data_IF_014257246771
#
_entry.id   IF_014257246771
#
_cell.length_a   1.000
_cell.length_b   1.000
_cell.length_c   1.000
_cell.angle_alpha   90.00
_cell.angle_beta   90.00
_cell.angle_gamma   90.00
#
_symmetry.space_group_name_H-M   'P 1'
#
loop_
_entity.id
_entity.type
_entity.pdbx_description
1 polymer ?
#
# COMPACT_ATOMS: atom_id res chain seq x y z
N UNK A 1 20.63 -1.01 -6.81
CA UNK A 1 19.70 -0.50 -6.02
C UNK A 1 18.13 -0.86 -6.11
N UNK A 2 17.90 -1.10 -5.04
CA UNK A 2 16.32 -2.00 -5.40
C UNK A 2 15.15 -0.34 -5.10
N UNK A 3 13.90 -0.43 -5.69
CA UNK A 3 13.06 0.68 -5.21
C UNK A 3 12.68 0.44 -4.03
N UNK A 4 12.37 -0.42 -3.05
CA UNK A 4 12.40 0.11 -1.48
C UNK A 4 13.99 0.38 -1.23
N UNK A 5 15.37 -0.02 -1.34
CA UNK A 5 16.23 0.51 -1.32
C UNK A 5 16.60 2.09 -1.36
N UNK A 6 15.63 2.70 -2.30
CA UNK A 6 15.51 4.38 -2.94
C UNK A 6 14.21 4.88 -1.68
N UNK A 7 13.78 4.09 -1.34
CA UNK A 7 12.37 4.71 -0.18
C UNK A 7 13.54 4.98 0.62
N UNK A 8 14.34 3.62 1.38
CA UNK A 8 14.90 4.22 2.51
C UNK A 8 16.45 5.10 2.09
N UNK A 9 16.43 4.93 0.81
CA UNK A 9 17.43 6.17 0.96
C UNK A 9 17.13 7.93 0.90
N UNK A 10 15.37 8.06 0.46
CA UNK A 10 15.36 9.13 0.43
C UNK A 10 14.41 9.29 2.03
N UNK A 11 14.00 8.67 2.28
CA UNK A 11 13.92 8.84 4.31
C UNK A 11 15.30 9.12 4.94
N UNK A 12 16.74 8.38 4.88
CA UNK A 12 17.78 8.67 5.11
C UNK A 12 17.82 10.31 4.88
N UNK A 13 18.15 10.62 3.59
CA UNK A 13 18.80 11.62 2.76
C UNK A 13 17.58 12.88 3.59
N UNK A 14 16.67 12.84 3.93
CA UNK A 14 15.52 13.64 4.31
C UNK A 14 15.97 14.15 6.15
N UNK A 15 15.82 12.87 5.96
CA UNK A 15 16.39 12.21 7.99
C UNK A 15 18.17 13.44 8.23
N UNK A 16 18.56 13.01 7.29
CA UNK A 16 19.77 13.97 7.53
C UNK A 16 19.90 15.25 6.91
N UNK A 17 19.12 15.57 6.06
CA UNK A 17 19.06 17.32 5.75
C UNK A 17 17.99 17.65 7.13
N UNK A 18 17.52 17.28 7.77
CA UNK A 18 16.98 17.85 9.34
C UNK A 18 17.58 17.13 10.52
N UNK A 19 18.99 16.90 10.17
CA UNK A 19 19.28 16.72 11.34
C UNK A 19 18.65 15.83 12.94
N UNK A 20 17.93 14.46 12.12
CA UNK A 20 17.29 13.82 12.81
C UNK A 20 17.80 12.19 12.42
N UNK A 21 18.79 11.87 12.61
CA UNK A 21 19.32 10.28 11.65
C UNK A 21 18.99 9.35 12.26
N UNK A 22 18.97 9.50 13.75
CA UNK A 22 18.25 8.52 14.41
C UNK A 22 17.27 8.07 14.38
N UNK A 23 16.63 9.02 13.54
CA UNK A 23 15.27 8.18 13.20
C UNK A 23 14.82 7.70 11.41
N UNK A 24 15.82 7.39 10.98
CA UNK A 24 16.05 6.74 9.51
C UNK A 24 16.09 5.68 9.73
N UNK A 25 16.43 4.98 10.39
CA UNK A 25 16.37 3.64 10.30
C UNK A 25 15.28 3.03 10.92
N UNK A 26 14.30 3.66 11.90
CA UNK A 26 12.91 3.36 11.60
C UNK A 26 11.62 3.33 10.62
N UNK A 27 11.96 4.72 10.23
CA UNK A 27 10.75 5.72 9.53
C UNK A 27 11.22 5.10 8.14
N UNK A 28 12.93 4.39 7.56
CA UNK A 28 12.66 4.54 5.89
C UNK A 28 11.85 2.61 5.98
N UNK A 29 12.11 1.70 6.50
CA UNK A 29 11.53 0.52 6.94
C UNK A 29 10.18 0.44 7.10
N UNK A 30 9.46 1.21 7.98
CA UNK A 30 7.86 1.53 7.80
C UNK A 30 7.43 2.14 6.63
N UNK A 31 7.89 3.21 5.79
CA UNK A 31 7.97 3.55 4.41
C UNK A 31 7.56 2.18 3.24
N UNK A 32 8.50 1.76 3.85
CA UNK A 32 8.50 0.37 2.52
C UNK A 32 7.73 -0.28 3.01
N UNK A 33 6.90 -0.53 4.58
CA UNK A 33 5.62 -1.89 4.77
C UNK A 33 4.52 -0.85 4.04
N UNK A 34 4.66 0.20 4.46
CA UNK A 34 3.20 0.95 3.80
C UNK A 34 3.12 1.14 2.58
N UNK A 35 3.58 1.10 1.75
CA UNK A 35 3.80 1.13 0.54
C UNK A 35 3.92 -0.37 -0.47
N UNK A 36 4.42 -1.69 0.85
CA UNK A 36 3.89 -2.86 0.57
C UNK A 36 1.92 -2.84 0.54
N UNK A 37 1.31 -2.53 1.44
CA UNK A 37 0.24 -2.41 2.54
C UNK A 37 -0.74 -1.83 1.02
N UNK A 38 -0.11 -0.46 0.90
CA UNK A 38 -0.78 0.23 -0.16
C UNK A 38 -0.79 -0.80 -1.71
N UNK A 39 0.06 -0.76 -1.82
CA UNK A 39 0.46 -1.84 -3.51
C UNK A 39 -0.41 -3.31 -3.32
N UNK A 40 -0.63 -3.71 -2.24
CA UNK A 40 -1.65 -5.13 -1.56
C UNK A 40 -2.99 -4.65 -2.08
N UNK A 41 -3.31 -3.79 -1.49
CA UNK A 41 -4.61 -2.82 -1.27
C UNK A 41 -5.53 -2.45 -3.03
N UNK A 42 -4.14 -2.17 -3.48
CA UNK A 42 -4.84 -1.57 -4.56
C UNK A 42 -4.92 -2.59 -5.80
N UNK A 43 -4.34 -3.87 -5.44
CA UNK A 43 -4.81 -4.89 -6.20
C UNK A 43 -6.13 -5.52 -5.85
N UNK A 44 -6.61 -5.37 -4.53
CA UNK A 44 -7.41 -5.64 -3.63
C UNK A 44 -8.22 -4.49 -4.52
N UNK A 45 -8.13 -3.66 -4.30
CA UNK A 45 -9.68 -2.83 -4.98
C UNK A 45 -9.86 -3.10 -6.49
N UNK A 46 -8.83 -3.48 -6.95
CA UNK A 46 -9.02 -4.13 -8.60
C UNK A 46 -9.37 -5.90 -8.91
N UNK A 47 -9.51 -6.16 -7.75
CA UNK A 47 -9.92 -7.74 -7.65
C UNK A 47 -11.70 -7.47 -6.89
N UNK A 48 -11.90 -6.58 -6.11
CA UNK A 48 -13.67 -6.30 -5.98
C UNK A 48 -14.46 -5.41 -7.42
N UNK A 49 -13.44 -4.88 -7.81
CA UNK A 49 -13.77 -4.69 -9.15
C UNK A 49 -14.30 -5.18 -9.94
N UNK A 50 -12.98 -6.33 -10.51
CA UNK A 50 -13.71 -6.95 -11.26
C UNK A 50 -14.93 -8.09 -11.25
N UNK A 51 -15.19 -8.19 -9.74
CA UNK A 51 -16.13 -8.95 -9.25
C UNK A 51 -17.48 -8.03 -8.93
N UNK A 52 -17.44 -7.18 -8.93
CA UNK A 52 -18.42 -5.86 -8.94
C UNK A 52 -18.98 -5.77 -10.35
N UNK A 53 -18.18 -5.99 -11.33
CA UNK A 53 -18.78 -5.63 -12.70
C UNK A 53 -19.38 -6.87 -13.22
N UNK A 54 -18.94 -8.47 -12.64
CA UNK A 54 -19.30 -9.81 -13.02
C UNK A 54 -20.52 -10.21 -12.65
N UNK A 55 -20.46 -9.23 -11.14
CA UNK A 55 -22.11 -10.01 -10.57
C UNK A 55 -23.29 -8.68 -11.08
N UNK A 56 -22.56 -7.66 -11.76
CA UNK A 56 -23.51 -6.26 -11.99
C UNK A 56 -24.87 -6.79 -12.67
N UNK A 57 -25.19 -7.92 -13.37
CA UNK A 57 -26.18 -8.24 -14.23
C UNK A 57 -27.21 -9.50 -13.69
N UNK A 58 -26.71 -10.14 -12.26
CA UNK A 58 -27.46 -10.88 -11.50
C UNK A 58 -28.20 -10.74 -10.04
N UNK A 59 -29.27 -11.84 -9.79
CA UNK A 59 -30.25 -11.41 -8.96
C UNK A 59 -29.58 -10.32 -7.58
N UNK A 60 -30.22 -9.07 -6.98
CA UNK A 60 -29.58 -8.25 -5.96
C UNK A 60 -29.68 -9.43 -4.43
N UNK A 61 -30.84 -10.11 -4.47
CA UNK A 61 -30.77 -11.22 -3.45
C UNK A 61 -29.24 -12.16 -3.41
N UNK A 62 -29.16 -12.58 -4.34
CA UNK A 62 -27.83 -13.32 -4.35
C UNK A 62 -26.77 -12.56 -4.55
N UNK A 63 -26.34 -11.72 -5.30
CA UNK A 63 -25.55 -10.55 -4.69
C UNK A 63 -25.18 -10.38 -3.27
N UNK A 64 -25.95 -9.80 -2.71
CA UNK A 64 -25.82 -9.50 -1.30
C UNK A 64 -25.60 -10.60 -0.33
N UNK A 65 -25.79 -11.92 -0.45
CA UNK A 65 -25.51 -13.29 0.59
C UNK A 65 -23.93 -13.31 -0.04
N UNK A 66 -23.88 -13.43 -1.30
CA UNK A 66 -22.48 -13.92 -1.13
C UNK A 66 -21.41 -12.34 -1.16
N UNK A 67 -22.06 -11.33 -1.19
CA UNK A 67 -20.99 -10.27 -0.88
C UNK A 67 -20.62 -10.47 0.39
N UNK A 68 -21.87 -10.41 1.75
CA UNK A 68 -21.95 -10.39 2.46
C UNK A 68 -20.71 -11.71 3.01
N UNK A 69 -21.15 -12.45 3.14
CA UNK A 69 -19.86 -13.84 3.92
C UNK A 69 -18.89 -14.08 2.90
N UNK A 70 -18.31 -13.41 1.67
CA UNK A 70 -17.73 -13.43 1.11
C UNK A 70 -16.52 -12.27 1.72
N UNK A 71 -17.05 -11.03 1.36
CA UNK A 71 -16.71 -9.96 2.00
C UNK A 71 -16.53 -10.34 3.35
N UNK A 72 -16.94 -9.67 4.44
CA UNK A 72 -16.73 -10.74 6.16
C UNK A 72 -15.30 -11.75 6.24
N UNK A 73 -15.10 -12.62 5.68
CA UNK A 73 -13.94 -13.65 5.33
C UNK A 73 -13.12 -13.50 4.65
N UNK A 74 -13.12 -12.53 3.84
CA UNK A 74 -12.21 -11.89 2.81
C UNK A 74 -11.17 -10.43 3.67
N UNK A 75 -12.55 -10.00 4.62
CA UNK A 75 -11.59 -8.85 4.89
C UNK A 75 -10.86 -9.64 6.64
N UNK A 76 -10.90 -10.30 6.89
CA UNK A 76 -10.24 -10.60 8.27
C UNK A 76 -8.96 -11.18 7.06
N UNK A 77 -9.07 -11.97 6.68
CA UNK A 77 -7.85 -12.71 5.95
C UNK A 77 -6.71 -11.71 5.26
N UNK A 78 -7.91 -10.44 4.68
CA UNK A 78 -6.55 -9.43 3.98
C UNK A 78 -6.31 -8.19 5.09
N UNK A 79 -6.96 -8.15 5.91
CA UNK A 79 -5.94 -7.72 7.00
C UNK A 79 -4.85 -8.16 8.06
N UNK A 80 -5.29 -9.32 8.12
CA UNK A 80 -3.68 -10.18 8.90
C UNK A 80 -3.11 -10.51 8.18
N UNK A 81 -2.91 -10.37 6.74
CA UNK A 81 -2.10 -10.81 5.23
C UNK A 81 -1.45 -9.10 5.08
N UNK A 82 -1.85 -8.36 5.04
CA UNK A 82 -1.35 -6.87 4.87
C UNK A 82 -0.70 -6.67 6.32
N UNK A 83 -0.97 -7.02 7.18
CA UNK A 83 -0.24 -6.88 8.36
C UNK A 83 0.82 -7.32 8.59
N UNK A 84 0.86 -9.22 7.92
CA UNK A 84 1.73 -9.76 8.34
C UNK A 84 3.01 -9.13 7.39
N UNK A 85 2.66 -8.65 6.15
CA UNK A 85 3.39 -8.55 4.81
C UNK A 85 4.17 -7.26 5.66
N UNK A 86 3.12 -5.89 5.98
CA UNK A 86 4.02 -5.07 6.80
C UNK A 86 5.10 -5.25 8.02
N UNK A 87 4.82 -6.41 8.84
CA UNK A 87 5.45 -6.91 9.45
C UNK A 87 6.72 -7.43 8.90
N UNK A 88 6.78 -8.46 8.12
CA UNK A 88 7.92 -8.65 7.40
C UNK A 88 8.85 -7.64 6.80
N UNK A 89 7.82 -6.45 6.03
CA UNK A 89 9.10 -5.54 4.89
C UNK A 89 9.68 -5.01 6.44
N UNK A 90 8.59 -4.75 7.52
CA UNK A 90 9.74 -3.99 8.54
C UNK A 90 10.63 -4.38 9.31
N UNK A 91 10.58 -5.70 9.84
CA UNK A 91 11.92 -6.58 10.05
C UNK A 91 12.67 -6.71 9.38
N UNK A 92 12.57 -7.31 7.47
CA UNK A 92 13.50 -6.90 6.95
C UNK A 92 14.47 -5.80 6.93
N UNK A 93 14.03 -5.15 6.46
CA UNK A 93 14.59 -3.67 6.17
C UNK A 93 15.12 -3.08 7.22
N UNK A 94 14.60 -3.61 8.53
CA UNK A 94 15.13 -3.02 9.85
C UNK A 94 16.50 -3.54 10.15
N UNK A 95 16.44 -5.06 9.89
CA UNK A 95 17.73 -5.49 9.72
C UNK A 95 19.19 -5.25 9.69
N UNK A 96 19.98 -4.67 10.99
CA UNK A 96 21.10 -3.75 10.69
C UNK A 96 22.00 -4.08 9.55
N UNK A 97 22.49 -4.97 9.05
CA UNK A 97 23.04 -5.45 7.98
C UNK A 97 22.53 -5.00 6.56
N UNK A 98 21.47 -5.43 6.43
CA UNK A 98 20.09 -4.52 5.11
C UNK A 98 20.30 -3.47 5.08
N UNK A 99 19.72 -2.38 6.00
CA UNK A 99 19.82 -1.39 6.21
C UNK A 99 21.12 -0.26 5.75
N UNK A 100 22.22 -0.93 6.75
CA UNK A 100 23.75 -0.86 6.73
C UNK A 100 23.53 -0.58 5.00
N UNK A 101 23.69 -1.73 4.46
CA UNK A 101 24.49 -1.98 3.01
C UNK A 101 23.49 -1.12 1.86
N UNK A 102 22.37 -0.69 2.38
CA UNK A 102 21.62 0.08 1.41
C UNK A 102 21.92 1.44 1.64
N UNK A 103 22.48 2.49 2.88
CA UNK A 103 23.05 3.50 3.30
C UNK A 103 24.00 3.43 2.63
N UNK A 104 25.34 2.46 2.54
CA UNK A 104 26.80 2.51 2.49
C UNK A 104 26.39 2.28 0.50
N UNK A 105 25.79 1.65 0.23
CA UNK A 105 25.60 2.02 -1.69
C UNK A 105 25.32 3.16 -1.98
N UNK A 106 24.20 4.13 -1.05
CA UNK A 106 23.94 5.15 -1.39
C UNK A 106 24.83 6.39 -1.20
N UNK A 107 26.07 6.17 -0.27
CA UNK A 107 26.79 7.06 -0.08
C UNK A 107 28.19 7.15 -1.06
N UNK A 108 28.65 6.07 -1.28
CA UNK A 108 29.26 5.66 -2.46
C UNK A 108 28.99 6.14 -3.60
N UNK A 109 27.88 6.68 -3.78
CA UNK A 109 27.59 7.12 -5.12
C UNK A 109 27.70 8.85 -5.26
N UNK A 110 27.88 9.71 -6.13
CA UNK A 110 27.96 10.95 -6.31
C UNK A 110 26.64 11.80 -5.78
N UNK A 111 26.54 13.05 -5.45
CA UNK A 111 25.77 14.10 -4.61
C UNK A 111 24.60 14.08 -5.69
N UNK A 112 24.65 14.56 -7.14
CA UNK A 112 23.41 13.95 -8.04
C UNK A 112 22.88 13.05 -8.25
N UNK A 113 23.55 11.47 -8.35
CA UNK A 113 22.94 10.62 -7.59
C UNK A 113 22.27 9.81 -6.97
N UNK A 114 22.77 10.23 -5.80
CA UNK A 114 22.10 10.60 -4.49
C UNK A 114 21.01 10.95 -4.49
N UNK A 115 20.94 12.29 -4.62
CA UNK A 115 19.33 12.88 -5.54
C UNK A 115 18.83 12.28 -6.72
N UNK A 116 18.64 11.63 -7.31
CA UNK A 116 18.23 10.61 -8.40
C UNK A 116 17.94 9.84 -7.40
N UNK A 117 18.14 8.94 -6.68
CA UNK A 117 17.84 7.75 -6.10
C UNK A 117 16.85 8.40 -5.04
N UNK A 118 16.68 9.79 -4.58
CA UNK A 118 15.82 9.93 -3.26
C UNK A 118 14.82 10.72 -3.97
N UNK A 119 14.86 11.04 -5.47
CA UNK A 119 13.65 11.64 -6.29
C UNK A 119 12.67 10.47 -6.35
N UNK A 120 13.37 8.94 -6.90
CA UNK A 120 12.99 7.44 -7.40
C UNK A 120 12.31 7.26 -6.51
N UNK A 121 12.64 7.17 -4.88
CA UNK A 121 12.04 6.81 -3.56
C UNK A 121 10.90 7.30 -3.26
N UNK A 122 11.48 8.72 -3.08
CA UNK A 122 9.92 9.45 -2.91
C UNK A 122 8.56 9.83 -3.74
N UNK A 123 8.88 9.38 -5.28
CA UNK A 123 8.13 9.36 -6.27
C UNK A 123 7.24 7.82 -6.42
N UNK A 124 8.07 7.09 -6.18
CA UNK A 124 7.18 5.69 -5.62
C UNK A 124 6.51 5.89 -4.47
N UNK A 125 7.23 5.90 -3.26
CA UNK A 125 6.05 6.07 -2.16
C UNK A 125 4.70 7.10 -2.36
N UNK A 126 5.23 8.07 -2.85
CA UNK A 126 3.35 9.10 -2.77
C UNK A 126 3.05 8.24 -4.15
N UNK A 127 3.23 8.01 -5.17
CA UNK A 127 2.27 7.56 -6.11
C UNK A 127 1.76 5.73 -5.89
N UNK A 128 1.83 5.46 -5.24
CA UNK A 128 1.64 3.95 -4.53
C UNK A 128 0.17 4.58 -3.26
N UNK A 129 0.61 5.52 -2.92
CA UNK A 129 -0.46 5.94 -2.24
C UNK A 129 -1.78 6.79 -3.04
N UNK A 130 -1.38 7.62 -4.00
CA UNK A 130 -2.14 8.15 -5.19
C UNK A 130 -3.41 6.71 -5.65
N UNK A 131 -2.11 6.20 -5.89
CA UNK A 131 -3.30 4.82 -6.54
C UNK A 131 -3.53 4.53 -5.76
N UNK A 132 -3.62 4.08 -4.46
CA UNK A 132 -4.53 3.40 -3.37
C UNK A 132 -5.75 4.33 -3.72
N UNK A 133 -5.79 5.41 -3.23
CA UNK A 133 -6.68 6.00 -3.08
C UNK A 133 -7.59 6.32 -4.25
N UNK A 134 -7.13 6.64 -5.77
CA UNK A 134 -7.98 6.80 -6.70
C UNK A 134 -8.52 5.43 -6.83
N UNK A 135 -8.22 4.03 -6.66
CA UNK A 135 -8.88 2.95 -6.81
C UNK A 135 -9.68 2.79 -6.01
N UNK A 136 -9.83 3.45 -4.30
CA UNK A 136 -10.55 3.35 -3.59
C UNK A 136 -12.06 4.02 -3.83
N UNK A 137 -11.18 5.32 -4.54
CA UNK A 137 -12.34 6.62 -4.84
C UNK A 137 -13.24 5.94 -5.76
N UNK A 138 -12.87 5.60 -6.67
CA UNK A 138 -13.61 4.42 -7.94
C UNK A 138 -14.17 3.36 -7.44
N UNK A 139 -13.93 2.66 -6.57
CA UNK A 139 -14.71 1.83 -6.19
C UNK A 139 -16.03 2.28 -5.02
N UNK A 140 -15.59 3.36 -4.56
CA UNK A 140 -17.17 3.88 -3.57
C UNK A 140 -17.68 4.57 -4.64
N UNK A 141 -16.94 5.54 -5.34
CA UNK A 141 -18.66 5.80 -6.61
C UNK A 141 -19.10 5.09 -7.10
N UNK A 142 -18.73 3.59 -7.82
CA UNK A 142 -19.28 2.33 -8.06
C UNK A 142 -20.37 1.82 -7.71
N UNK A 143 -19.65 1.26 -6.26
CA UNK A 143 -20.92 1.17 -5.01
C UNK A 143 -21.85 1.80 -4.75
N UNK A 144 -21.49 3.32 -5.16
CA UNK A 144 -23.31 4.33 -4.94
C UNK A 144 -23.76 4.24 -6.42
N UNK A 145 -23.33 4.10 -7.62
CA UNK A 145 -23.56 4.49 -8.78
C UNK A 145 -24.80 3.13 -9.02
N UNK A 146 -23.89 1.97 -8.52
CA UNK A 146 -24.55 0.91 -9.11
C UNK A 146 -25.88 0.19 -8.22
N UNK A 147 -26.50 1.00 -7.07
CA UNK A 147 -27.63 0.93 -6.55
C UNK A 147 -26.72 0.06 -5.25
N UNK A 148 -25.68 -0.56 -4.96
CA UNK A 148 -25.33 -1.51 -4.06
C UNK A 148 -25.24 -1.33 -2.64
N UNK A 149 -25.46 0.55 -2.49
CA UNK A 149 -25.26 1.27 -1.10
C UNK A 149 -27.01 0.98 -0.45
N UNK A 150 -27.84 1.18 -1.62
CA UNK A 150 -29.40 1.07 -1.50
C UNK A 150 -30.33 -0.88 -1.26
N UNK A 151 -29.29 -1.64 -1.86
CA UNK A 151 -29.58 -2.70 -1.71
C UNK A 151 -28.91 -3.70 -0.16
N UNK A 152 -27.97 -3.18 0.04
CA UNK A 152 -26.93 -3.23 1.38
C UNK A 152 -27.92 -2.98 2.57
N UNK A 153 -28.69 -1.31 2.43
CA UNK A 153 -28.91 -0.75 4.09
C UNK A 153 -30.82 -1.63 3.79
N UNK A 154 -31.47 -2.73 2.50
CA UNK A 154 -32.71 -3.34 2.55
C UNK A 154 -32.72 -4.25 3.82
N UNK A 155 -30.89 -4.86 3.84
CA UNK A 155 -31.00 -6.24 4.44
C UNK A 155 -30.52 -6.30 5.94
N UNK A 156 -30.53 -5.11 6.50
CA UNK A 156 -29.79 -4.74 7.89
C UNK A 156 -30.52 -3.68 8.68
N UNK A 157 -32.02 -3.98 8.54
CA UNK A 157 -32.92 -3.68 9.16
C UNK A 157 -34.42 -4.73 9.40
#
# INVERSE_FOLDING_TARGET
>A
MTVFGAIISHNYLWCQYRQRVGLAKTQGPLMVGIVWVANVLTFYGYYIYTNLVAFKEKDPAYLNRIMWEWLNAFKLSFVIGALLVFLLSYFLYRIKGVYNNIITELLSKESVKQKKVAKLGKTYFYGSLIVLLIAYSVLAWLFVKWGFWAAFNLDTN
#
